data_IF_552821438545
#
_entry.id   IF_552821438545
#
_cell.length_a   1.000
_cell.length_b   1.000
_cell.length_c   1.000
_cell.angle_alpha   90.00
_cell.angle_beta   90.00
_cell.angle_gamma   90.00
#
_symmetry.space_group_name_H-M   'P 1'
#
loop_
_entity.id
_entity.type
_entity.pdbx_description
1 polymer ?
#
# COMPACT_ATOMS: atom_id res chain seq x y z
N UNK A 1 37.91 24.95 11.26
CA UNK A 1 37.21 22.81 10.68
C UNK A 1 38.45 22.78 10.30
N UNK A 2 38.96 21.29 10.81
CA UNK A 2 40.07 20.81 10.70
C UNK A 2 40.06 20.08 8.96
N UNK A 3 40.91 20.29 8.18
CA UNK A 3 40.44 19.72 6.73
C UNK A 3 40.90 18.25 6.96
N UNK A 4 40.23 17.16 6.88
CA UNK A 4 40.41 15.54 6.76
C UNK A 4 41.19 15.04 5.76
N UNK A 5 42.03 15.04 5.79
CA UNK A 5 43.32 14.16 4.72
C UNK A 5 43.05 12.78 4.61
N UNK A 6 41.72 12.17 5.26
CA UNK A 6 41.77 10.84 5.22
C UNK A 6 41.63 10.09 3.92
N UNK A 7 41.86 8.77 3.46
CA UNK A 7 41.64 8.17 2.18
C UNK A 7 39.86 8.13 2.24
N UNK A 8 39.72 7.56 0.73
CA UNK A 8 38.85 7.24 0.58
C UNK A 8 37.85 6.13 0.90
N UNK A 9 39.74 5.36 1.23
CA UNK A 9 38.60 3.48 1.10
C UNK A 9 38.28 3.92 3.02
N UNK A 10 39.26 4.71 4.04
CA UNK A 10 38.91 4.24 5.53
C UNK A 10 37.88 4.81 6.01
N UNK A 11 37.53 6.06 5.45
CA UNK A 11 36.38 7.05 4.84
C UNK A 11 34.95 5.99 4.91
N UNK A 12 35.35 5.08 3.92
CA UNK A 12 33.64 4.43 3.39
C UNK A 12 33.62 3.01 4.30
N UNK A 13 34.90 2.24 4.98
CA UNK A 13 35.07 1.34 6.05
C UNK A 13 34.39 1.66 7.71
N UNK A 14 34.82 3.11 8.03
CA UNK A 14 34.08 3.94 9.29
C UNK A 14 32.44 4.09 9.01
N UNK A 15 32.17 4.58 7.56
CA UNK A 15 30.67 4.54 7.55
C UNK A 15 29.87 3.18 7.72
N UNK A 16 30.47 2.35 7.15
CA UNK A 16 30.01 0.99 7.21
C UNK A 16 29.84 0.36 8.55
N UNK A 17 30.58 0.52 9.21
CA UNK A 17 31.06 0.41 10.96
C UNK A 17 29.61 1.29 11.25
N UNK A 18 29.43 2.43 11.11
CA UNK A 18 28.43 3.26 11.66
C UNK A 18 26.80 2.89 11.47
N UNK A 19 27.17 1.86 9.91
CA UNK A 19 25.93 1.48 9.48
C UNK A 19 25.07 2.25 8.79
N UNK A 20 26.02 3.43 7.90
CA UNK A 20 25.21 4.63 7.29
C UNK A 20 26.35 4.61 5.92
N UNK A 21 25.28 4.61 4.51
CA UNK A 21 25.70 4.32 3.28
C UNK A 21 25.82 6.43 2.62
N UNK A 22 27.17 6.48 2.13
CA UNK A 22 26.81 7.34 1.52
C UNK A 22 26.08 7.50 0.31
N UNK A 23 25.24 7.72 -0.51
CA UNK A 23 24.65 8.04 -1.58
C UNK A 23 25.62 8.80 -2.10
N UNK A 24 26.03 8.15 -3.13
CA UNK A 24 26.93 8.69 -4.49
C UNK A 24 26.02 10.37 -4.47
N UNK A 25 27.26 11.45 -3.97
CA UNK A 25 26.88 12.65 -4.63
C UNK A 25 26.16 13.11 -6.05
N UNK A 26 25.60 13.39 -6.32
CA UNK A 26 24.97 13.13 -7.97
C UNK A 26 26.10 14.19 -8.73
N UNK A 27 26.49 13.01 -9.58
CA UNK A 27 27.91 13.20 -10.57
C UNK A 27 27.53 14.40 -11.39
N UNK A 28 28.18 15.97 -11.15
CA UNK A 28 27.52 16.97 -11.85
C UNK A 28 27.50 17.02 -13.40
N UNK A 29 26.33 16.36 -13.83
CA UNK A 29 25.85 16.22 -15.48
C UNK A 29 26.11 17.38 -16.56
N UNK A 30 26.39 18.41 -15.37
CA UNK A 30 26.89 19.60 -16.50
C UNK A 30 28.31 19.54 -17.24
N UNK A 31 27.97 20.15 -18.52
CA UNK A 31 29.35 20.34 -19.46
C UNK A 31 29.78 21.77 -19.11
N UNK A 32 31.12 21.94 -18.63
CA UNK A 32 32.02 23.09 -18.67
C UNK A 32 32.61 23.14 -19.60
N UNK A 33 32.65 24.18 -20.35
CA UNK A 33 33.70 24.89 -21.60
C UNK A 33 35.11 25.08 -20.56
N UNK A 34 34.97 25.85 -19.90
CA UNK A 34 36.62 26.56 -18.72
C UNK A 34 35.98 25.30 -17.40
N UNK A 35 36.77 25.61 -16.72
CA UNK A 35 36.70 25.16 -15.56
C UNK A 35 35.93 25.69 -14.23
N UNK A 36 35.59 27.17 -14.89
CA UNK A 36 34.72 28.10 -13.72
C UNK A 36 33.18 28.32 -15.03
N UNK A 37 33.17 27.95 -16.19
CA UNK A 37 31.68 28.69 -17.01
C UNK A 37 31.56 27.51 -17.96
N UNK A 38 29.65 27.64 -17.21
CA UNK A 38 28.97 26.04 -17.75
C UNK A 38 28.91 26.37 -19.48
N UNK A 39 29.01 25.34 -20.22
CA UNK A 39 28.17 25.74 -21.43
C UNK A 39 26.93 26.73 -21.44
N UNK A 40 25.99 26.02 -20.83
CA UNK A 40 24.82 27.04 -20.72
C UNK A 40 24.61 27.94 -20.41
N UNK A 41 25.34 28.44 -19.45
CA UNK A 41 25.75 30.56 -18.71
C UNK A 41 26.02 30.87 -20.17
N UNK A 42 26.62 30.39 -21.07
CA UNK A 42 27.18 31.11 -22.31
C UNK A 42 26.00 30.94 -23.40
N UNK A 43 25.59 30.20 -23.58
CA UNK A 43 24.06 30.07 -24.32
C UNK A 43 23.20 31.24 -23.95
N UNK A 44 22.74 31.25 -22.40
CA UNK A 44 21.85 32.53 -21.82
C UNK A 44 22.25 33.58 -22.00
N UNK A 45 23.69 34.09 -21.92
CA UNK A 45 24.51 34.92 -22.49
C UNK A 45 24.63 35.99 -24.17
N UNK A 46 24.10 34.49 -24.36
CA UNK A 46 24.89 35.35 -25.96
C UNK A 46 23.49 36.42 -26.84
N UNK A 47 22.26 36.31 -26.10
CA UNK A 47 21.21 37.29 -26.63
C UNK A 47 22.14 38.82 -26.37
N UNK A 48 22.81 39.10 -25.43
CA UNK A 48 23.66 40.56 -24.80
C UNK A 48 24.78 40.37 -25.43
N UNK A 49 25.37 39.66 -25.76
CA UNK A 49 26.70 39.59 -26.73
C UNK A 49 26.45 40.14 -28.06
N UNK A 50 25.46 39.40 -29.08
CA UNK A 50 24.35 40.11 -30.06
C UNK A 50 24.15 41.39 -29.99
N UNK A 51 23.63 41.70 -28.80
CA UNK A 51 23.31 43.30 -28.97
C UNK A 51 25.05 43.67 -28.88
N UNK A 52 25.60 43.67 -27.93
CA UNK A 52 26.58 44.33 -28.08
C UNK A 52 27.26 44.57 -29.52
N UNK A 53 27.82 43.32 -30.05
CA UNK A 53 27.48 43.54 -31.93
C UNK A 53 27.16 44.47 -32.51
N UNK A 54 25.73 44.36 -32.43
CA UNK A 54 24.82 45.37 -32.94
C UNK A 54 25.09 47.08 -32.85
N UNK A 55 25.31 47.17 -31.65
CA UNK A 55 25.78 48.69 -31.36
C UNK A 55 27.01 48.74 -31.58
N UNK A 56 27.99 48.04 -31.45
CA UNK A 56 29.25 48.01 -32.11
C UNK A 56 29.72 48.77 -33.89
N UNK A 57 28.53 47.85 -34.22
CA UNK A 57 28.53 48.05 -36.40
C UNK A 57 27.10 49.20 -36.06
N UNK A 58 26.67 49.73 -35.26
CA UNK A 58 25.70 50.83 -35.56
C UNK A 58 26.97 52.08 -35.32
N UNK A 59 27.76 51.93 -34.27
CA UNK A 59 28.48 52.84 -33.50
C UNK A 59 29.86 53.16 -34.97
N UNK A 60 30.40 51.96 -35.56
CA UNK A 60 31.14 51.84 -36.74
C UNK A 60 30.73 53.00 -37.84
N UNK A 61 29.33 52.37 -38.33
CA UNK A 61 28.50 53.12 -39.24
C UNK A 61 28.33 54.71 -38.93
N UNK A 62 28.31 54.81 -37.89
CA UNK A 62 27.88 56.34 -37.27
C UNK A 62 29.41 57.43 -37.19
N UNK A 63 30.17 56.33 -37.96
CA UNK A 63 31.63 57.30 -38.15
C UNK A 63 32.48 57.54 -37.14
N UNK A 64 32.56 56.37 -35.93
CA UNK A 64 33.67 56.25 -34.76
C UNK A 64 34.77 55.23 -35.93
N UNK A 65 35.68 55.52 -35.44
CA UNK A 65 36.97 54.90 -35.63
C UNK A 65 36.70 53.14 -34.66
N UNK A 66 37.10 52.05 -35.63
CA UNK A 66 37.24 51.02 -34.84
C UNK A 66 38.57 50.90 -33.48
N UNK A 67 38.14 50.83 -32.38
CA UNK A 67 39.44 51.28 -31.82
C UNK A 67 39.01 49.52 -30.68
N UNK A 68 40.49 49.46 -30.08
CA UNK A 68 39.86 48.59 -29.28
C UNK A 68 39.39 48.32 -27.74
N UNK A 69 39.56 49.77 -27.19
CA UNK A 69 38.59 50.65 -26.32
C UNK A 69 37.04 50.55 -26.64
N UNK A 70 36.74 51.01 -27.87
CA UNK A 70 35.33 50.90 -28.40
C UNK A 70 34.40 49.61 -27.59
N UNK A 71 35.23 48.72 -28.59
CA UNK A 71 34.76 46.81 -28.26
C UNK A 71 34.93 46.48 -27.11
N UNK A 72 36.13 47.32 -26.22
CA UNK A 72 35.15 46.96 -24.53
C UNK A 72 34.38 47.93 -23.82
N UNK A 73 34.44 48.39 -24.38
CA UNK A 73 33.07 49.30 -23.90
C UNK A 73 31.75 48.60 -24.11
N UNK A 74 31.34 47.93 -25.83
CA UNK A 74 30.46 47.74 -26.11
C UNK A 74 30.05 46.36 -25.82
N UNK A 75 31.70 45.46 -24.93
CA UNK A 75 30.75 44.17 -24.36
C UNK A 75 30.83 43.85 -23.42
N UNK A 76 31.04 45.38 -22.74
CA UNK A 76 31.30 45.40 -21.29
C UNK A 76 30.33 45.02 -20.16
N UNK A 77 28.78 45.05 -20.69
CA UNK A 77 27.40 44.57 -20.39
C UNK A 77 27.45 43.12 -20.20
N UNK A 78 28.51 42.21 -21.42
CA UNK A 78 27.95 41.08 -21.37
C UNK A 78 28.94 40.28 -20.26
N UNK A 79 30.18 40.73 -20.76
CA UNK A 79 31.04 40.20 -19.93
C UNK A 79 30.65 40.09 -18.09
N UNK A 80 30.53 41.52 -17.55
CA UNK A 80 29.42 41.60 -16.35
C UNK A 80 28.19 40.47 -15.99
N UNK A 81 27.37 40.78 -16.83
CA UNK A 81 26.48 39.85 -16.55
C UNK A 81 26.49 38.19 -16.63
N UNK A 82 28.08 37.51 -17.87
CA UNK A 82 28.65 36.57 -17.50
C UNK A 82 29.13 35.99 -15.74
N UNK A 83 30.00 37.02 -15.58
CA UNK A 83 30.21 37.28 -13.76
C UNK A 83 29.22 36.98 -12.79
N UNK A 84 28.04 37.50 -13.23
CA UNK A 84 27.30 37.35 -11.78
C UNK A 84 26.73 35.66 -12.51
N UNK A 85 26.95 35.35 -13.54
CA UNK A 85 26.17 33.86 -13.76
C UNK A 85 27.22 32.59 -13.16
N UNK A 86 28.31 33.16 -12.67
CA UNK A 86 28.93 32.46 -12.18
C UNK A 86 29.39 32.58 -11.04
N UNK A 87 28.52 33.10 -10.22
CA UNK A 87 28.69 33.59 -8.75
C UNK A 87 27.79 32.63 -7.91
N UNK A 88 28.11 31.74 -7.28
CA UNK A 88 27.37 30.53 -6.90
C UNK A 88 26.74 31.03 -5.60
N UNK A 89 25.97 30.25 -5.08
CA UNK A 89 25.39 30.45 -3.96
C UNK A 89 25.85 29.60 -2.33
N UNK A 90 26.38 30.46 -1.15
CA UNK A 90 26.72 30.35 -0.24
C UNK A 90 27.05 28.94 0.17
N UNK A 91 25.69 28.16 0.29
CA UNK A 91 25.66 27.20 0.82
C UNK A 91 25.31 26.15 -0.03
N UNK A 92 25.06 26.01 -1.63
CA UNK A 92 24.39 25.28 -2.34
C UNK A 92 25.26 25.79 -3.50
N UNK A 93 26.71 25.11 -4.17
CA UNK A 93 27.66 25.33 -5.32
C UNK A 93 27.23 25.14 -6.51
N UNK A 94 25.70 23.89 -6.56
CA UNK A 94 25.36 23.59 -7.64
C UNK A 94 24.04 24.90 -8.14
N UNK A 95 23.69 25.73 -7.61
CA UNK A 95 22.71 26.95 -7.81
C UNK A 95 23.87 28.24 -8.52
N UNK A 96 23.13 28.59 -9.38
CA UNK A 96 23.56 30.38 -9.61
C UNK A 96 22.84 31.37 -9.48
N UNK A 97 23.53 32.46 -8.81
CA UNK A 97 22.99 33.60 -8.25
C UNK A 97 21.49 33.90 -9.12
N UNK A 98 21.81 33.82 -9.92
CA UNK A 98 20.67 34.67 -11.35
C UNK A 98 19.35 33.25 -10.92
N UNK A 99 19.73 32.17 -11.23
CA UNK A 99 19.07 30.97 -10.86
C UNK A 99 17.81 31.36 -9.33
N UNK A 100 18.38 31.48 -8.11
CA UNK A 100 17.87 31.26 -6.96
C UNK A 100 17.48 32.49 -7.02
N UNK A 101 17.73 34.08 -7.29
CA UNK A 101 17.09 35.45 -6.77
C UNK A 101 16.31 35.73 -7.61
N UNK A 102 16.10 35.09 -9.03
CA UNK A 102 14.90 35.79 -10.06
C UNK A 102 14.55 34.67 -10.72
N UNK A 103 15.02 33.53 -10.89
CA UNK A 103 13.67 32.54 -11.47
C UNK A 103 13.01 31.94 -10.72
N UNK A 104 13.64 31.72 -9.43
CA UNK A 104 12.76 31.33 -8.23
C UNK A 104 11.82 32.15 -7.37
N UNK A 105 12.12 33.58 -7.65
CA UNK A 105 10.95 34.61 -7.43
C UNK A 105 10.11 34.31 -8.41
N UNK A 106 10.11 34.55 -9.55
CA UNK A 106 9.36 34.18 -10.66
C UNK A 106 8.55 32.93 -10.44
N UNK A 107 9.22 31.97 -10.59
CA UNK A 107 8.80 30.78 -10.70
C UNK A 107 7.57 30.70 -9.08
N UNK A 108 8.19 31.25 -7.99
CA UNK A 108 7.18 30.97 -7.14
C UNK A 108 5.88 32.18 -6.76
N UNK A 109 6.21 33.19 -7.53
CA UNK A 109 4.84 33.67 -7.54
C UNK A 109 4.11 33.45 -8.71
N UNK A 110 4.08 32.21 -9.37
CA UNK A 110 3.52 31.60 -10.45
C UNK A 110 2.65 30.04 -10.03
N UNK A 111 3.30 29.76 -8.88
CA UNK A 111 3.41 28.35 -8.25
C UNK A 111 1.23 28.73 -7.87
N UNK A 112 0.31 27.70 -8.05
CA UNK A 112 -0.67 27.57 -7.56
C UNK A 112 -0.66 27.70 -6.25
N UNK A 113 -1.19 28.92 -5.32
CA UNK A 113 -1.21 28.78 -3.86
C UNK A 113 -2.36 28.06 -3.57
N UNK A 114 -3.32 27.83 -3.87
CA UNK A 114 -4.30 26.92 -3.50
C UNK A 114 -4.07 25.43 -3.58
N UNK A 115 -3.84 24.06 -2.93
CA UNK A 115 -3.59 22.61 -3.27
C UNK A 115 -4.87 22.11 -2.50
N UNK A 116 -5.72 21.91 -3.68
CA UNK A 116 -7.00 21.00 -3.42
C UNK A 116 -6.85 19.71 -3.59
N UNK A 117 -7.19 18.76 -2.74
CA UNK A 117 -6.91 17.87 -2.83
C UNK A 117 -8.19 17.12 -3.69
N UNK A 118 -8.21 16.98 -5.05
CA UNK A 118 -9.03 16.58 -6.09
C UNK A 118 -8.87 15.35 -6.07
N UNK A 119 -9.86 14.58 -5.29
CA UNK A 119 -9.96 12.86 -5.78
C UNK A 119 -10.45 12.55 -7.66
N UNK A 120 -9.16 11.88 -7.84
CA UNK A 120 -9.16 10.92 -8.83
C UNK A 120 -9.62 11.81 -10.43
N UNK A 121 -10.15 12.29 -10.74
CA UNK A 121 -11.24 12.31 -11.94
C UNK A 121 -10.65 13.77 -13.47
N UNK A 122 -9.27 14.02 -12.89
CA UNK A 122 -9.18 15.46 -13.67
C UNK A 122 -7.26 15.22 -13.51
N UNK A 123 -6.72 13.80 -13.65
CA UNK A 123 -5.24 13.73 -14.10
C UNK A 123 -5.38 13.23 -15.99
N UNK A 124 -4.02 13.81 -16.39
CA UNK A 124 -4.18 13.50 -17.70
C UNK A 124 -3.27 12.28 -17.87
N UNK A 125 -3.64 11.52 -19.13
CA UNK A 125 -3.36 9.85 -19.18
C UNK A 125 -2.17 9.55 -18.85
N UNK A 126 -1.03 10.65 -18.83
CA UNK A 126 -0.01 10.78 -18.79
C UNK A 126 0.81 10.33 -17.49
N UNK A 127 -0.42 11.17 -16.58
CA UNK A 127 -0.24 11.25 -15.15
C UNK A 127 -0.80 9.81 -14.75
N UNK A 128 -2.01 9.69 -15.02
CA UNK A 128 -2.70 7.87 -14.48
C UNK A 128 -1.91 6.83 -14.79
N UNK A 129 -0.29 6.90 -15.93
CA UNK A 129 0.21 6.15 -15.50
C UNK A 129 1.30 6.03 -15.04
N UNK A 130 1.75 6.96 -14.54
CA UNK A 130 2.94 7.09 -13.28
C UNK A 130 2.00 7.37 -11.44
N UNK A 131 0.71 7.51 -11.77
CA UNK A 131 0.07 7.18 -10.43
C UNK A 131 0.34 5.82 -10.20
N UNK A 132 0.94 5.77 -8.93
CA UNK A 132 1.10 4.64 -8.24
C UNK A 132 -0.02 3.55 -8.53
N UNK A 133 -0.07 2.74 -8.93
CA UNK A 133 -1.12 1.67 -9.60
C UNK A 133 -1.66 1.22 -8.32
N UNK A 134 -3.08 1.28 -8.05
CA UNK A 134 -3.77 0.78 -6.95
C UNK A 134 -3.70 -0.70 -6.32
N UNK A 135 -3.37 -0.45 -5.20
CA UNK A 135 -3.07 -1.80 -4.61
C UNK A 135 -3.47 -3.01 -5.06
N UNK A 136 -5.40 -2.34 -5.42
CA UNK A 136 -6.28 -3.38 -5.80
C UNK A 136 -5.62 -4.17 -6.92
N UNK A 137 -5.28 -2.85 -8.22
CA UNK A 137 -5.25 -3.48 -9.42
C UNK A 137 -3.63 -4.04 -9.58
N UNK A 138 -2.82 -3.98 -8.53
CA UNK A 138 -1.65 -4.55 -8.42
C UNK A 138 -1.78 -5.99 -7.88
N UNK A 139 -2.96 -5.96 -7.35
CA UNK A 139 -3.02 -7.74 -6.75
C UNK A 139 -4.39 -8.51 -7.92
N UNK A 140 -4.34 -7.62 -9.10
CA UNK A 140 -5.16 -8.10 -10.01
C UNK A 140 -7.12 -8.14 -9.52
N UNK A 141 -7.15 -7.61 -8.29
CA UNK A 141 -8.85 -7.69 -8.00
C UNK A 141 -9.33 -6.31 -8.58
N UNK A 142 -10.27 -6.28 -9.17
CA UNK A 142 -11.14 -5.21 -9.64
C UNK A 142 -12.02 -4.70 -8.38
N UNK A 143 -13.23 -5.74 -8.06
CA UNK A 143 -14.26 -5.03 -7.23
C UNK A 143 -14.17 -6.54 -6.07
N UNK A 144 -15.10 -6.48 -5.32
CA UNK A 144 -15.80 -6.92 -4.08
C UNK A 144 -17.22 -6.60 -5.00
N UNK A 145 -18.07 -7.71 -4.85
CA UNK A 145 -19.31 -7.53 -4.85
C UNK A 145 -20.15 -8.81 -5.18
N UNK A 146 -21.34 -8.99 -4.76
CA UNK A 146 -22.23 -9.98 -4.81
C UNK A 146 -21.16 -11.28 -3.86
N UNK A 147 -20.69 -11.44 -3.26
CA UNK A 147 -19.89 -12.37 -2.53
C UNK A 147 -19.26 -12.88 -3.65
N UNK A 148 -18.19 -12.41 -4.43
CA UNK A 148 -17.18 -12.68 -5.03
C UNK A 148 -16.29 -11.44 -5.50
N UNK A 149 -14.82 -11.96 -5.74
CA UNK A 149 -14.34 -11.10 -6.42
C UNK A 149 -14.06 -11.26 -7.73
N UNK A 150 -13.86 -10.01 -8.29
CA UNK A 150 -14.10 -9.58 -9.76
C UNK A 150 -12.66 -9.44 -10.20
N UNK A 151 -12.20 -9.94 -10.85
CA UNK A 151 -10.64 -10.23 -10.66
C UNK A 151 -10.25 -9.01 -12.15
N UNK A 152 -9.08 -8.20 -12.42
CA UNK A 152 -8.63 -7.45 -13.68
C UNK A 152 -8.78 -8.26 -14.86
N UNK A 153 -8.09 -9.31 -15.09
CA UNK A 153 -8.77 -10.70 -15.71
C UNK A 153 -10.17 -11.18 -16.19
N UNK A 154 -11.61 -10.10 -15.64
CA UNK A 154 -12.61 -10.61 -16.15
C UNK A 154 -12.86 -11.81 -15.78
N UNK A 155 -12.65 -12.32 -14.35
CA UNK A 155 -12.99 -13.62 -13.77
C UNK A 155 -13.79 -12.86 -12.41
N UNK A 156 -15.25 -13.97 -12.39
CA UNK A 156 -15.51 -13.87 -11.14
C UNK A 156 -14.87 -15.02 -9.84
N UNK A 157 -14.88 -15.01 -8.82
CA UNK A 157 -14.35 -15.80 -8.42
C UNK A 157 -14.68 -16.02 -6.35
N UNK A 158 -15.38 -16.83 -6.37
CA UNK A 158 -16.08 -17.09 -5.15
C UNK A 158 -15.47 -18.23 -4.08
N UNK A 159 -15.31 -18.03 -3.21
CA UNK A 159 -14.97 -18.84 -2.14
C UNK A 159 -15.58 -19.48 -0.80
N UNK A 160 -15.54 -20.95 -0.61
CA UNK A 160 -16.18 -21.34 0.04
C UNK A 160 -15.39 -21.95 1.10
N UNK A 161 -15.58 -21.56 2.86
CA UNK A 161 -14.80 -22.02 3.68
C UNK A 161 -15.35 -23.32 4.04
N UNK A 162 -14.53 -24.59 3.94
CA UNK A 162 -14.99 -25.50 4.51
C UNK A 162 -14.31 -26.15 5.83
N UNK A 163 -14.79 -27.22 6.59
CA UNK A 163 -14.48 -27.63 8.06
C UNK A 163 -13.50 -28.57 7.89
N UNK A 164 -12.97 -29.18 8.79
CA UNK A 164 -12.14 -30.44 8.82
C UNK A 164 -12.51 -31.13 9.81
N UNK A 165 -12.03 -32.68 9.23
CA UNK A 165 -12.34 -33.74 10.59
C UNK A 165 -10.49 -34.27 10.03
N UNK A 166 -10.54 -34.81 11.53
CA UNK A 166 -9.45 -35.47 12.46
C UNK A 166 -8.68 -36.63 12.03
N UNK A 167 -8.36 -36.87 10.74
CA UNK A 167 -7.65 -38.29 10.93
C UNK A 167 -6.68 -38.63 10.86
N UNK A 168 -5.93 -38.50 12.07
CA UNK A 168 -5.29 -38.96 12.82
C UNK A 168 -5.47 -39.68 14.06
N UNK A 169 -7.03 -39.25 14.49
CA UNK A 169 -7.79 -40.38 15.37
C UNK A 169 -8.05 -41.88 15.00
N UNK A 170 -8.35 -41.80 13.87
CA UNK A 170 -9.26 -42.77 13.13
C UNK A 170 -8.44 -43.91 12.74
N UNK A 171 -9.57 -45.05 13.18
CA UNK A 171 -8.62 -46.38 12.77
C UNK A 171 -9.14 -46.39 11.10
N UNK A 172 -7.76 -47.12 10.59
CA UNK A 172 -7.36 -47.62 9.03
C UNK A 172 -8.88 -47.42 8.60
N UNK A 173 -9.80 -48.60 9.10
CA UNK A 173 -11.05 -48.32 7.75
C UNK A 173 -11.50 -47.38 7.59
N UNK A 174 -11.48 -46.84 8.29
CA UNK A 174 -12.41 -45.40 8.74
C UNK A 174 -11.71 -44.31 7.72
N UNK A 175 -10.38 -44.36 7.93
CA UNK A 175 -9.72 -43.27 6.88
C UNK A 175 -9.70 -43.87 5.63
N UNK A 176 -9.59 -45.05 5.17
CA UNK A 176 -10.26 -45.53 3.86
C UNK A 176 -11.37 -44.83 3.11
N UNK A 177 -12.55 -45.49 3.78
CA UNK A 177 -13.84 -44.98 3.48
C UNK A 177 -13.75 -43.13 3.38
N UNK A 178 -13.22 -42.39 4.19
CA UNK A 178 -12.99 -41.00 3.96
C UNK A 178 -12.54 -40.73 2.44
N UNK A 179 -11.33 -41.12 2.57
CA UNK A 179 -10.58 -41.52 0.85
C UNK A 179 -11.37 -41.88 -0.03
N UNK A 180 -12.11 -42.64 0.01
CA UNK A 180 -13.06 -43.55 -0.65
C UNK A 180 -13.96 -42.37 -1.63
N UNK A 181 -14.83 -41.48 -0.70
CA UNK A 181 -15.76 -40.73 -0.14
C UNK A 181 -14.93 -39.60 -0.96
N UNK A 182 -13.96 -39.03 -0.70
CA UNK A 182 -13.42 -37.73 -1.23
C UNK A 182 -13.23 -38.40 -2.48
N UNK A 183 -12.37 -39.32 -3.26
CA UNK A 183 -11.88 -39.50 -4.30
C UNK A 183 -13.93 -39.89 -5.69
N UNK A 184 -14.96 -40.28 -4.54
CA UNK A 184 -15.92 -40.54 -5.52
C UNK A 184 -16.59 -38.68 -5.81
N UNK A 185 -16.39 -37.75 -4.73
CA UNK A 185 -17.31 -36.58 -4.81
C UNK A 185 -16.16 -35.60 -5.75
N UNK A 186 -14.82 -36.49 -6.38
CA UNK A 186 -13.82 -35.84 -7.26
C UNK A 186 -14.32 -35.59 -8.78
N UNK A 187 -14.78 -37.76 -8.73
CA UNK A 187 -15.20 -38.10 -10.01
C UNK A 187 -16.82 -37.75 -10.26
N UNK A 188 -17.45 -37.53 -9.20
CA UNK A 188 -18.79 -36.69 -9.46
C UNK A 188 -18.90 -35.17 -9.78
N UNK A 189 -17.70 -34.81 -9.74
CA UNK A 189 -17.71 -33.34 -9.79
C UNK A 189 -17.83 -32.71 -11.79
N UNK A 190 -18.90 -32.14 -12.10
CA UNK A 190 -18.95 -31.99 -13.60
C UNK A 190 -17.57 -31.39 -14.27
N UNK A 191 -17.18 -32.00 -15.32
CA UNK A 191 -15.68 -30.82 -16.18
C UNK A 191 -16.17 -29.71 -16.49
N UNK A 192 -17.28 -29.13 -16.28
CA UNK A 192 -17.69 -27.61 -16.11
C UNK A 192 -16.86 -26.84 -15.02
N UNK A 193 -16.91 -27.41 -13.69
CA UNK A 193 -16.94 -27.13 -12.55
C UNK A 193 -15.41 -27.14 -12.59
N UNK A 194 -14.79 -27.41 -13.63
CA UNK A 194 -13.27 -27.87 -13.17
C UNK A 194 -12.53 -26.49 -14.40
N UNK A 195 -11.33 -25.72 -13.18
CA UNK A 195 -10.35 -26.22 -12.21
C UNK A 195 -11.16 -26.11 -10.92
N UNK A 196 -11.14 -27.06 -9.80
CA UNK A 196 -11.32 -26.84 -8.75
C UNK A 196 -10.50 -25.69 -7.93
N UNK A 197 -9.74 -24.70 -7.34
CA UNK A 197 -8.52 -24.88 -6.37
C UNK A 197 -9.03 -25.17 -5.20
N UNK A 198 -8.25 -25.77 -3.88
CA UNK A 198 -8.05 -26.38 -3.04
C UNK A 198 -6.98 -25.40 -1.90
N UNK A 199 -7.27 -24.59 -1.06
CA UNK A 199 -6.48 -23.51 -0.19
C UNK A 199 -6.20 -23.95 1.05
N UNK A 200 -5.16 -23.86 1.71
CA UNK A 200 -5.27 -23.95 2.87
C UNK A 200 -4.54 -22.34 3.46
N UNK A 201 -5.36 -21.50 4.33
CA UNK A 201 -4.64 -20.60 4.74
C UNK A 201 -4.62 -20.20 6.59
N UNK A 202 -2.93 -20.02 6.73
CA UNK A 202 -3.26 -20.09 8.02
C UNK A 202 -3.72 -18.52 8.35
N UNK A 203 -4.47 -18.61 9.52
CA UNK A 203 -5.32 -17.46 10.06
C UNK A 203 -5.13 -17.37 11.76
N UNK A 204 -4.62 -16.22 12.20
CA UNK A 204 -4.97 -15.91 12.97
C UNK A 204 -6.14 -16.60 14.15
N UNK A 205 -6.46 -17.12 15.55
CA UNK A 205 -7.25 -17.64 16.34
C UNK A 205 -8.28 -16.58 16.43
N UNK A 206 -9.44 -17.05 16.12
CA UNK A 206 -10.28 -16.22 16.72
C UNK A 206 -11.11 -17.33 17.76
N UNK A 207 -10.85 -16.80 19.19
CA UNK A 207 -11.66 -17.52 20.12
C UNK A 207 -13.01 -16.76 20.71
N UNK A 208 -13.37 -15.26 20.25
CA UNK A 208 -14.64 -14.43 20.64
C UNK A 208 -15.92 -15.02 21.16
N UNK A 209 -16.13 -15.86 19.67
CA UNK A 209 -17.25 -17.10 20.06
C UNK A 209 -17.43 -18.22 21.62
N UNK A 210 -16.37 -18.80 21.19
CA UNK A 210 -15.87 -19.41 22.05
C UNK A 210 -15.56 -18.87 23.89
N UNK A 211 -14.96 -17.36 23.87
CA UNK A 211 -14.77 -16.62 25.39
C UNK A 211 -16.31 -16.79 25.77
N UNK A 212 -17.00 -16.06 24.53
CA UNK A 212 -18.56 -15.76 24.90
C UNK A 212 -19.55 -16.89 25.32
N UNK A 213 -19.44 -17.60 24.68
CA UNK A 213 -19.77 -19.23 25.28
C UNK A 213 -19.68 -19.45 26.80
N UNK A 214 -18.26 -19.73 27.12
CA UNK A 214 -17.63 -19.84 28.41
C UNK A 214 -18.56 -18.19 29.22
N UNK A 215 -18.44 -17.61 28.63
CA UNK A 215 -18.96 -16.29 29.51
C UNK A 215 -20.51 -16.51 30.18
N UNK A 216 -21.53 -17.03 29.08
CA UNK A 216 -22.68 -17.43 29.18
C UNK A 216 -22.99 -18.89 30.05
N UNK A 217 -22.26 -19.35 29.80
CA UNK A 217 -22.42 -20.68 30.91
C UNK A 217 -21.79 -20.16 32.66
N UNK A 218 -20.90 -18.62 32.45
CA UNK A 218 -20.50 -18.70 33.61
C UNK A 218 -21.91 -17.58 34.95
N UNK A 219 -22.59 -17.41 33.60
CA UNK A 219 -23.13 -15.90 34.29
C UNK A 219 -24.93 -16.51 34.67
N UNK A 220 -24.48 -18.22 34.59
CA UNK A 220 -25.77 -18.88 35.24
C UNK A 220 -25.09 -19.80 36.27
N UNK A 221 -24.35 -19.44 36.78
CA UNK A 221 -23.40 -20.33 37.88
C UNK A 221 -23.20 -19.63 39.05
N UNK A 222 -24.50 -19.83 40.32
CA UNK A 222 -24.00 -18.92 41.72
C UNK A 222 -22.73 -19.19 41.99
N UNK A 223 -22.06 -19.98 42.05
CA UNK A 223 -21.24 -20.36 42.65
C UNK A 223 -19.51 -19.54 42.83
N UNK A 224 -19.52 -18.79 43.79
CA UNK A 224 -18.21 -17.93 43.79
C UNK A 224 -17.29 -18.96 43.58
N UNK A 225 -16.48 -20.08 43.76
CA UNK A 225 -15.02 -20.47 43.21
C UNK A 225 -15.30 -20.40 41.88
N UNK A 226 -16.22 -21.09 40.95
CA UNK A 226 -16.51 -21.27 39.90
C UNK A 226 -16.09 -20.36 38.91
N UNK A 227 -16.76 -19.26 39.46
CA UNK A 227 -17.17 -17.76 38.70
C UNK A 227 -15.04 -17.35 38.74
N UNK A 228 -14.65 -17.59 39.57
CA UNK A 228 -13.44 -16.90 39.77
C UNK A 228 -12.43 -17.53 39.08
N UNK A 229 -12.61 -18.71 39.04
CA UNK A 229 -12.07 -19.77 37.96
C UNK A 229 -12.39 -19.86 36.10
N UNK A 230 -12.98 -19.23 36.16
CA UNK A 230 -13.95 -19.06 34.76
C UNK A 230 -13.47 -17.44 34.14
N UNK A 231 -13.86 -16.82 34.88
CA UNK A 231 -12.84 -15.33 34.72
C UNK A 231 -11.58 -15.80 34.45
N UNK A 232 -10.65 -16.25 34.94
CA UNK A 232 -9.03 -16.80 34.99
C UNK A 232 -9.14 -16.99 33.98
N UNK A 233 -9.77 -18.45 33.42
CA UNK A 233 -9.84 -18.96 32.15
C UNK A 233 -9.87 -17.82 31.01
N UNK A 234 -11.08 -16.98 31.12
CA UNK A 234 -11.31 -15.98 29.67
C UNK A 234 -10.40 -15.37 29.90
N UNK A 235 -9.21 -14.53 30.42
CA UNK A 235 -8.52 -13.98 30.46
C UNK A 235 -7.23 -15.04 29.93
N UNK A 236 -6.90 -16.17 29.94
CA UNK A 236 -6.19 -17.13 29.65
C UNK A 236 -6.62 -16.78 28.14
N UNK A 237 -7.67 -17.31 27.81
CA UNK A 237 -8.10 -17.26 26.33
C UNK A 237 -8.10 -16.17 25.64
N UNK A 238 -8.35 -14.66 26.23
CA UNK A 238 -7.71 -13.44 25.75
C UNK A 238 -6.14 -13.13 25.33
N UNK A 239 -5.47 -14.21 26.34
CA UNK A 239 -3.78 -13.54 26.25
C UNK A 239 -3.75 -14.71 25.29
N UNK A 240 -4.58 -15.89 24.33
CA UNK A 240 -4.08 -16.58 23.04
C UNK A 240 -4.62 -15.87 22.28
N UNK A 241 -5.55 -15.58 22.37
CA UNK A 241 -6.05 -14.41 20.85
C UNK A 241 -4.73 -13.55 20.88
N UNK A 242 -4.50 -12.80 21.90
CA UNK A 242 -3.53 -11.76 21.43
C UNK A 242 -2.04 -12.01 21.43
N UNK A 243 -1.63 -13.54 21.84
CA UNK A 243 -0.45 -14.21 21.75
C UNK A 243 -0.51 -14.00 19.62
N UNK A 244 0.26 -13.70 19.10
CA UNK A 244 0.80 -13.52 18.07
C UNK A 244 1.28 -15.37 17.39
N UNK A 245 1.58 -16.08 18.36
CA UNK A 245 2.15 -17.33 17.90
C UNK A 245 1.16 -18.08 17.38
N UNK A 246 -0.20 -18.16 18.30
CA UNK A 246 -1.29 -19.20 17.56
C UNK A 246 -1.97 -19.17 16.47
N UNK A 247 -1.93 -20.00 15.86
CA UNK A 247 -2.34 -19.87 14.16
C UNK A 247 -3.75 -20.98 14.23
N UNK A 248 -4.35 -20.47 13.23
CA UNK A 248 -5.65 -21.85 12.87
C UNK A 248 -5.58 -22.11 11.55
N UNK A 249 -5.45 -23.22 10.95
CA UNK A 249 -5.44 -23.28 9.57
C UNK A 249 -6.38 -23.54 8.88
N UNK A 250 -6.97 -22.78 7.95
CA UNK A 250 -8.50 -22.53 7.49
C UNK A 250 -8.60 -22.92 6.06
N UNK A 251 -9.21 -23.77 5.53
CA UNK A 251 -9.35 -24.88 4.11
C UNK A 251 -10.55 -24.34 3.25
N UNK A 252 -9.91 -23.74 2.26
CA UNK A 252 -10.78 -22.52 1.33
C UNK A 252 -10.97 -23.77 0.26
N UNK A 253 -12.45 -23.65 -0.59
CA UNK A 253 -12.22 -24.16 -1.93
C UNK A 253 -12.88 -22.86 -2.82
N UNK A 254 -11.70 -22.62 -3.84
CA UNK A 254 -12.18 -21.80 -4.78
C UNK A 254 -12.98 -22.04 -6.22
N UNK A 255 -13.58 -21.61 -6.63
CA UNK A 255 -14.18 -21.62 -7.97
C UNK A 255 -14.48 -20.28 -8.68
N UNK A 256 -13.61 -20.18 -9.94
CA UNK A 256 -13.27 -18.77 -10.90
C UNK A 256 -14.14 -19.05 -11.96
N UNK A 257 -15.22 -18.20 -12.24
CA UNK A 257 -15.47 -18.27 -13.82
C UNK A 257 -15.31 -16.97 -14.62
N UNK A 258 -14.77 -17.13 -15.75
CA UNK A 258 -14.64 -15.96 -16.75
C UNK A 258 -16.04 -15.65 -17.24
N UNK A 259 -16.19 -14.04 -16.87
CA UNK A 259 -17.04 -13.84 -18.02
C UNK A 259 -16.53 -12.28 -18.91
N UNK A 260 -17.71 -12.19 -20.02
CA UNK A 260 -17.26 -11.06 -21.03
C UNK A 260 -18.55 -9.77 -20.41
N UNK A 261 -18.77 -8.85 -20.98
CA UNK A 261 -19.09 -8.05 -20.81
C UNK A 261 -20.76 -7.98 -20.48
N UNK A 262 -21.37 -8.90 -21.59
CA UNK A 262 -22.46 -9.16 -22.47
C UNK A 262 -23.08 -9.84 -21.29
N UNK A 263 -22.24 -10.80 -20.54
CA UNK A 263 -22.83 -12.63 -19.94
C UNK A 263 -22.73 -12.18 -18.75
N UNK A 264 -22.28 -10.90 -18.10
CA UNK A 264 -21.46 -10.77 -16.42
C UNK A 264 -22.90 -11.50 -15.87
N UNK A 265 -24.14 -10.74 -15.98
CA UNK A 265 -25.62 -11.51 -14.86
C UNK A 265 -25.41 -13.10 -14.45
N UNK A 266 -25.42 -13.65 -15.84
CA UNK A 266 -25.63 -15.06 -16.38
C UNK A 266 -24.66 -15.89 -15.75
N UNK A 267 -23.33 -15.28 -16.01
CA UNK A 267 -22.16 -15.73 -15.61
C UNK A 267 -22.54 -15.92 -13.91
N UNK A 268 -23.15 -14.86 -13.08
CA UNK A 268 -22.53 -15.11 -11.99
C UNK A 268 -24.17 -16.25 -11.24
N UNK A 269 -25.10 -15.98 -12.02
CA UNK A 269 -25.87 -16.64 -11.33
C UNK A 269 -25.90 -18.44 -11.69
N UNK A 270 -25.28 -18.77 -12.80
CA UNK A 270 -24.42 -20.07 -13.17
C UNK A 270 -23.38 -20.22 -12.07
N UNK A 271 -22.68 -19.56 -11.57
CA UNK A 271 -21.58 -19.69 -10.55
C UNK A 271 -22.23 -19.96 -9.12
N UNK A 272 -23.28 -18.73 -8.65
CA UNK A 272 -23.89 -19.14 -7.57
C UNK A 272 -24.61 -20.39 -7.22
N UNK A 273 -25.12 -20.95 -8.43
CA UNK A 273 -25.66 -21.95 -8.68
C UNK A 273 -24.78 -23.53 -8.85
N UNK A 274 -23.84 -23.35 -8.88
CA UNK A 274 -22.69 -24.15 -9.55
C UNK A 274 -21.98 -24.03 -7.79
N UNK A 275 -21.78 -23.12 -7.15
CA UNK A 275 -20.99 -22.88 -5.91
C UNK A 275 -22.10 -23.48 -4.60
N UNK A 276 -23.58 -23.81 -4.73
CA UNK A 276 -23.79 -24.52 -3.74
C UNK A 276 -24.87 -25.97 -3.88
N UNK A 277 -24.40 -26.14 -5.57
CA UNK A 277 -23.85 -27.57 -5.72
C UNK A 277 -22.81 -28.22 -5.14
N UNK A 278 -21.56 -27.76 -5.31
CA UNK A 278 -20.75 -28.06 -4.80
C UNK A 278 -20.75 -28.15 -3.09
N UNK A 279 -21.35 -26.94 -2.61
CA UNK A 279 -21.35 -26.77 -1.12
C UNK A 279 -22.04 -28.18 -0.33
N UNK A 280 -23.10 -28.55 -0.86
CA UNK A 280 -23.86 -29.51 -0.78
C UNK A 280 -23.03 -30.83 -0.85
N UNK A 281 -22.70 -31.14 -1.95
CA UNK A 281 -21.96 -32.48 -1.96
C UNK A 281 -20.63 -32.59 -1.46
N UNK A 282 -20.15 -31.38 -0.51
CA UNK A 282 -19.18 -31.43 0.44
C UNK A 282 -19.75 -31.91 1.48
N UNK A 283 -21.06 -31.27 1.68
CA UNK A 283 -21.44 -31.64 3.02
C UNK A 283 -22.53 -32.83 3.31
N UNK A 284 -22.40 -33.48 2.01
CA UNK A 284 -23.05 -35.13 1.80
C UNK A 284 -21.81 -35.98 1.61
N UNK A 285 -20.77 -35.51 1.35
CA UNK A 285 -19.90 -36.32 0.89
C UNK A 285 -19.56 -37.35 1.82
N UNK A 286 -19.70 -37.17 3.30
CA UNK A 286 -18.94 -37.73 4.23
C UNK A 286 -20.30 -38.64 5.36
N UNK A 287 -20.75 -39.86 5.01
CA UNK A 287 -21.31 -40.34 5.59
C UNK A 287 -21.17 -40.96 7.27
N UNK A 288 -22.82 -40.36 8.13
CA UNK A 288 -22.19 -41.22 9.36
C UNK A 288 -21.98 -40.14 10.71
N UNK A 289 -20.86 -40.23 11.40
CA UNK A 289 -20.79 -39.42 12.34
C UNK A 289 -19.85 -38.43 12.07
N UNK A 290 -19.22 -38.26 10.89
CA UNK A 290 -18.15 -36.92 10.28
C UNK A 290 -19.42 -36.57 9.49
N UNK A 291 -19.13 -35.36 9.67
CA UNK A 291 -19.53 -33.89 8.60
C UNK A 291 -18.69 -33.19 8.31
N UNK A 292 -19.03 -32.45 6.83
CA UNK A 292 -18.05 -31.18 6.53
C UNK A 292 -19.17 -30.43 6.47
N UNK A 293 -19.01 -28.94 7.13
CA UNK A 293 -19.68 -27.71 7.25
C UNK A 293 -19.09 -27.07 6.17
N UNK A 294 -20.04 -26.18 5.35
CA UNK A 294 -19.67 -25.08 4.11
C UNK A 294 -19.99 -24.22 4.63
N UNK A 295 -19.12 -22.70 4.05
CA UNK A 295 -19.69 -21.63 4.72
C UNK A 295 -19.26 -21.02 3.23
N UNK A 296 -19.95 -20.45 2.18
CA UNK A 296 -19.91 -19.06 1.45
C UNK A 296 -19.70 -17.99 2.15
N UNK A 297 -18.24 -17.81 1.93
CA UNK A 297 -17.58 -16.36 2.39
C UNK A 297 -18.71 -15.06 2.01
N UNK A 298 -18.19 -14.21 3.22
CA UNK A 298 -19.54 -13.25 2.38
C UNK A 298 -18.24 -12.11 1.96
N UNK A 299 -18.60 -10.50 1.69
CA UNK A 299 -18.00 -9.86 1.22
C UNK A 299 -17.13 -9.10 2.28
N UNK A 300 -17.31 -8.90 3.55
CA UNK A 300 -16.23 -8.86 4.57
C UNK A 300 -15.53 -9.90 4.78
N UNK A 301 -15.99 -11.07 5.29
CA UNK A 301 -15.24 -12.05 5.11
C UNK A 301 -14.13 -12.47 4.56
N UNK A 302 -14.38 -12.28 2.97
CA UNK A 302 -13.60 -12.29 1.36
C UNK A 302 -12.61 -10.79 1.57
N UNK A 303 -13.01 -9.75 2.13
CA UNK A 303 -11.93 -8.66 2.30
C UNK A 303 -10.86 -9.28 3.51
N UNK A 304 -10.78 -9.51 4.53
CA UNK A 304 -10.50 -10.03 5.64
C UNK A 304 -9.73 -11.44 5.09
N UNK A 305 -9.60 -12.18 4.54
CA UNK A 305 -9.04 -13.33 3.44
C UNK A 305 -8.34 -12.65 3.01
N UNK A 306 -8.47 -11.59 1.74
CA UNK A 306 -7.28 -11.21 1.06
C UNK A 306 -6.34 -10.60 2.15
N UNK A 307 -6.66 -9.79 3.05
CA UNK A 307 -5.90 -8.88 4.08
C UNK A 307 -5.03 -9.88 4.67
N UNK A 308 -5.15 -10.96 5.11
CA UNK A 308 -4.86 -12.69 5.73
C UNK A 308 -3.05 -12.75 4.65
N UNK A 309 -4.06 -12.88 3.58
CA UNK A 309 -2.42 -13.12 2.79
C UNK A 309 -1.83 -11.97 1.84
N UNK A 310 -2.27 -10.92 2.25
CA UNK A 310 -0.84 -9.78 1.82
C UNK A 310 -0.17 -9.34 3.20
N UNK A 311 -0.86 -9.18 4.10
CA UNK A 311 -0.30 -9.02 5.78
C UNK A 311 -0.83 -9.55 7.16
N UNK A 312 -0.27 -10.36 7.04
CA UNK A 312 -0.16 -11.62 7.99
C UNK A 312 -0.59 -11.00 9.59
N UNK A 313 1.06 -9.94 9.58
CA UNK A 313 0.87 -9.61 11.02
C UNK A 313 -0.05 -8.62 11.32
N UNK A 314 -0.35 -7.62 10.36
CA UNK A 314 -1.54 -6.65 10.84
C UNK A 314 -2.58 -7.33 10.92
N UNK A 315 -2.97 -8.34 9.75
CA UNK A 315 -4.53 -8.84 9.85
C UNK A 315 -4.76 -9.51 11.13
N UNK A 316 -4.02 -9.94 11.93
CA UNK A 316 -3.97 -10.59 13.14
C UNK A 316 -4.26 -9.18 14.04
N UNK A 317 -3.84 -8.30 14.36
CA UNK A 317 -4.39 -6.86 15.20
C UNK A 317 -5.67 -6.70 14.82
N UNK A 318 -6.06 -6.35 13.32
CA UNK A 318 -6.98 -5.69 13.61
C UNK A 318 -8.52 -6.89 13.27
N UNK A 319 -7.93 -8.02 13.48
CA UNK A 319 -8.87 -8.55 13.99
C UNK A 319 -9.57 -8.63 15.37
N UNK A 320 -9.18 -7.83 16.29
CA UNK A 320 -8.87 -7.65 17.26
C UNK A 320 -9.92 -6.39 17.79
N UNK A 321 -9.72 -5.87 16.67
CA UNK A 321 -10.31 -4.02 16.81
C UNK A 321 -11.32 -4.28 16.06
N UNK A 322 -12.20 -5.22 14.95
CA UNK A 322 -13.05 -4.41 14.71
C UNK A 322 -14.83 -5.09 15.77
N UNK A 323 -14.31 -6.22 16.78
CA UNK A 323 -15.73 -6.18 17.47
C UNK A 323 -15.56 -4.80 17.96
N UNK A 324 -15.13 -4.35 18.69
CA UNK A 324 -14.84 -3.22 19.25
C UNK A 324 -15.61 -1.58 18.24
N UNK A 325 -14.97 -1.45 17.35
CA UNK A 325 -15.38 -0.37 16.13
C UNK A 325 -15.64 -0.18 15.07
N UNK A 326 -17.42 -0.54 15.47
CA UNK A 326 -18.58 0.26 14.70
C UNK A 326 -18.56 1.55 14.60
N UNK A 327 -17.48 2.51 14.48
CA UNK A 327 -17.53 3.59 14.33
C UNK A 327 -17.16 3.83 12.95
N UNK A 328 -17.97 4.39 11.76
CA UNK A 328 -17.54 4.55 10.59
C UNK A 328 -16.20 5.81 10.71
N UNK A 329 -15.98 6.30 11.80
CA UNK A 329 -14.87 7.21 11.98
C UNK A 329 -13.55 7.01 12.37
N UNK A 330 -12.86 6.74 11.30
CA UNK A 330 -10.92 6.45 11.47
C UNK A 330 -10.99 7.78 12.13
N UNK A 331 -10.74 8.04 13.35
CA UNK A 331 -10.10 9.14 13.94
C UNK A 331 -8.58 9.06 14.60
N UNK A 332 -7.53 9.93 14.50
CA UNK A 332 -6.38 9.66 14.95
C UNK A 332 -6.35 9.51 16.75
N UNK A 333 -5.13 8.54 17.36
CA UNK A 333 -5.69 8.16 18.67
C UNK A 333 -5.60 9.28 19.62
N UNK A 334 -5.06 11.00 19.15
CA UNK A 334 -5.28 11.90 20.38
C UNK A 334 -6.39 12.12 19.84
N UNK A 335 -7.11 12.31 18.96
CA UNK A 335 -8.63 12.96 18.47
C UNK A 335 -10.08 12.03 19.25
N UNK A 336 -9.57 9.79 18.97
CA UNK A 336 -10.00 9.51 19.90
C UNK A 336 -10.03 9.40 21.28
N UNK A 337 -8.59 9.68 22.03
CA UNK A 337 -8.44 10.40 23.71
C UNK A 337 -9.82 11.22 24.19
N UNK A 338 -9.35 12.70 23.08
CA UNK A 338 -10.01 13.92 23.72
C UNK A 338 -11.30 13.46 23.52
N UNK A 339 -12.14 12.51 22.17
CA UNK A 339 -13.61 12.16 22.28
C UNK A 339 -13.98 11.23 23.06
N UNK A 340 -13.01 10.94 23.48
CA UNK A 340 -13.49 9.36 24.71
C UNK A 340 -13.70 10.30 26.21
N UNK A 341 -13.17 11.19 26.26
CA UNK A 341 -12.95 11.86 27.83
C UNK A 341 -14.36 12.88 27.69
N UNK A 342 -14.27 13.33 26.58
CA UNK A 342 -15.95 14.45 26.32
C UNK A 342 -16.96 13.95 26.62
N UNK A 343 -16.92 12.40 26.15
CA UNK A 343 -18.30 11.52 26.41
C UNK A 343 -18.18 10.93 27.63
N UNK A 344 -17.28 10.77 28.48
CA UNK A 344 -17.37 10.48 29.56
C UNK A 344 -18.15 11.64 30.52
N UNK A 345 -17.64 12.65 30.18
CA UNK A 345 -17.76 14.27 30.94
C UNK A 345 -19.32 13.90 30.98
N UNK A 346 -19.97 13.94 29.67
CA UNK A 346 -21.21 13.47 28.92
C UNK A 346 -22.45 13.12 30.03
N UNK A 347 -21.86 11.76 29.78
CA UNK A 347 -22.48 10.54 31.06
C UNK A 347 -22.66 11.33 32.07
N UNK A 348 -21.69 11.75 32.50
CA UNK A 348 -21.59 11.88 34.28
C UNK A 348 -22.46 12.78 34.48
N UNK A 349 -22.56 14.07 33.35
CA UNK A 349 -22.91 15.14 33.57
C UNK A 349 -24.78 15.02 33.43
N UNK A 350 -25.14 13.22 32.62
CA UNK A 350 -26.63 13.41 32.62
C UNK A 350 -27.11 12.27 33.30
N UNK A 351 -26.38 11.55 34.25
CA UNK A 351 -26.63 10.65 35.65
C UNK A 351 -26.57 11.78 36.68
N UNK A 352 -25.80 13.08 36.52
CA UNK A 352 -26.58 13.80 37.75
C UNK A 352 -27.74 14.79 37.05
#
# INVERSE_FOLDING_TARGET
>A
MIFDNQSAVERRDRLREEGKIELPLNVDTKKYILSLIKYRDILISLPLMAIGFLVLWYLVHAGYSFSAQLLLICLSPWGTFLLILTLHHPDRKNINFFTHRVIWRIQFNRRQKLFVYTKGDFMSSKQKKNASKDIREQLGIKNVYSECYETTDNRFVKVIRVSSVNLSLLNKKEKTKIFQAYETFLNDLPRSMLPLQVSQIAQPINLTNYGRYIDDQTAKEESYPKAILAKSYLKYVDDIQKSKNMVSRNRYVIMARPFNSMNRKKVLDELERDVKIVSTQIENMLGGRYELKTKVLDNEELFHLMFACIDYENAQVNFSFKTALFSPLTVGERTYEEMSGSWQQMKTDHIM
#
